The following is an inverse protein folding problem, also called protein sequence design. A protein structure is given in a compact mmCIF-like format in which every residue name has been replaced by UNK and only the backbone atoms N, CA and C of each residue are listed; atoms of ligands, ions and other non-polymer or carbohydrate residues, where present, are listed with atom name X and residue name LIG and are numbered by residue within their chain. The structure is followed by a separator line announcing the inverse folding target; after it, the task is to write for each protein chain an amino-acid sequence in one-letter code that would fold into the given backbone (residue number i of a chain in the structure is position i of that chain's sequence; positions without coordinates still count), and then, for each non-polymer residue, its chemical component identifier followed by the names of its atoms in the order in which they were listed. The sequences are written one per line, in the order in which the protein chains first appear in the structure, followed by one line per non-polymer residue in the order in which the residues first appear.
data_IF_170237551297
#
_entry.id   IF_170237551297
#
_cell.length_a   1.000
_cell.length_b   1.000
_cell.length_c   1.000
_cell.angle_alpha   90.00
_cell.angle_beta   90.00
_cell.angle_gamma   90.00
#
_symmetry.space_group_name_H-M   'P 1'
#
loop_
_entity.id
_entity.type
_entity.pdbx_description
1 polymer ?
#
# COMPACT_ATOMS: atom_id res chain seq x y z
N UNK A 1 0.95 22.52 -4.94
CA UNK A 1 0.92 21.44 -4.13
C UNK A 1 0.93 19.92 -5.35
N UNK A 2 1.95 19.28 -5.00
CA UNK A 2 2.65 18.48 -6.12
C UNK A 2 2.73 16.54 -5.45
N UNK A 3 1.66 16.65 -4.87
CA UNK A 3 1.34 14.84 -4.44
C UNK A 3 1.32 14.16 -5.85
N UNK A 4 2.25 13.30 -6.24
CA UNK A 4 2.05 12.47 -7.18
C UNK A 4 1.54 10.82 -7.43
N UNK A 5 1.83 10.36 -5.86
CA UNK A 5 1.60 8.96 -5.51
C UNK A 5 0.35 8.94 -4.77
N UNK A 6 -0.78 8.50 -4.52
CA UNK A 6 -1.50 8.25 -4.24
C UNK A 6 -2.33 6.62 -3.94
N UNK A 7 -2.29 5.88 -2.68
CA UNK A 7 -3.23 5.21 -2.16
C UNK A 7 -4.44 4.80 -2.16
N UNK A 8 -4.88 4.21 -2.82
CA UNK A 8 -6.70 3.75 -2.40
C UNK A 8 -6.80 2.97 -1.74
N UNK A 9 -7.91 2.28 -1.22
CA UNK A 9 -8.97 0.58 -0.92
C UNK A 9 -9.21 0.44 -2.75
N UNK A 10 -8.39 -0.88 -2.77
CA UNK A 10 -9.15 -1.68 -3.85
C UNK A 10 -10.60 -1.62 -4.24
N UNK A 11 -11.49 -1.40 -3.52
CA UNK A 11 -12.80 -1.24 -3.73
C UNK A 11 -13.48 -0.40 -4.34
N UNK A 12 -12.07 0.87 -4.31
CA UNK A 12 -12.47 2.51 -4.94
C UNK A 12 -12.09 2.16 -6.18
N UNK A 13 -11.07 1.42 -6.24
CA UNK A 13 -10.56 1.64 -7.89
C UNK A 13 -11.74 2.00 -9.10
N UNK A 14 -12.80 1.89 -9.10
CA UNK A 14 -14.04 1.81 -9.88
C UNK A 14 -14.22 3.26 -10.04
N UNK A 15 -13.89 3.90 -8.98
CA UNK A 15 -14.08 5.41 -8.85
C UNK A 15 -13.13 6.32 -9.50
N UNK A 16 -12.12 5.66 -9.65
CA UNK A 16 -11.14 6.30 -11.10
C UNK A 16 -11.43 6.51 -12.20
N UNK A 17 -12.62 5.88 -12.36
CA UNK A 17 -13.19 6.26 -14.14
C UNK A 17 -13.99 7.80 -13.78
N UNK A 18 -14.24 8.12 -13.15
CA UNK A 18 -14.61 9.47 -12.43
C UNK A 18 -13.79 10.76 -12.46
N UNK A 19 -12.33 10.20 -12.46
CA UNK A 19 -11.36 11.45 -12.80
C UNK A 19 -10.99 11.99 -13.84
N UNK A 20 -11.24 13.28 -14.31
CA UNK A 20 -10.57 13.75 -15.09
C UNK A 20 -9.30 13.60 -15.77
N UNK A 21 -9.05 12.42 -17.27
CA UNK A 21 -7.80 12.32 -17.53
C UNK A 21 -6.64 12.91 -17.31
N UNK A 22 -6.62 14.33 -17.57
CA UNK A 22 -5.59 15.30 -16.84
C UNK A 22 -5.41 15.26 -15.40
N UNK A 23 -5.78 14.68 -14.62
CA UNK A 23 -5.53 14.18 -13.09
C UNK A 23 -5.25 12.71 -13.28
N UNK A 24 -5.56 11.45 -13.81
CA UNK A 24 -5.30 10.57 -14.22
C UNK A 24 -4.06 9.76 -14.35
N UNK A 25 -3.38 11.23 -15.29
CA UNK A 25 -2.25 10.89 -16.08
C UNK A 25 -0.93 11.64 -15.50
N UNK A 26 -1.50 12.60 -14.25
CA UNK A 26 -0.60 12.79 -13.18
C UNK A 26 -0.12 12.37 -12.08
N UNK A 27 -1.09 11.56 -11.55
CA UNK A 27 -1.29 10.65 -10.19
C UNK A 27 -0.93 9.13 -10.76
N UNK A 28 0.46 8.35 -9.86
CA UNK A 28 0.56 7.08 -9.74
C UNK A 28 -0.51 6.83 -8.44
N UNK A 29 -1.27 5.93 -8.79
CA UNK A 29 -2.44 5.20 -8.04
C UNK A 29 -2.07 4.14 -7.77
N UNK A 30 -2.10 3.69 -6.23
CA UNK A 30 -1.65 2.16 -5.84
C UNK A 30 -2.96 1.98 -5.39
N UNK A 31 -3.97 0.93 -5.83
CA UNK A 31 -4.64 -0.09 -4.97
C UNK A 31 -4.56 -1.23 -4.09
N UNK A 32 -4.71 -0.72 -2.82
CA UNK A 32 -4.58 -2.04 -1.85
C UNK A 32 -5.47 -2.36 -0.87
N UNK A 33 -5.21 -3.92 -0.76
CA UNK A 33 -6.42 -4.75 0.15
C UNK A 33 -6.24 -4.43 1.40
N UNK A 34 -4.84 -4.38 2.28
CA UNK A 34 -4.32 -4.54 3.73
C UNK A 34 -3.71 -3.15 3.90
N UNK A 35 -3.61 -2.92 5.14
CA UNK A 35 -2.67 -1.97 5.73
C UNK A 35 -1.31 -2.29 5.81
N UNK A 36 -0.93 -4.02 5.58
CA UNK A 36 0.48 -4.05 5.21
C UNK A 36 0.85 -3.67 3.67
N UNK A 37 0.34 -3.22 2.63
CA UNK A 37 0.61 -3.23 1.70
C UNK A 37 0.92 -1.63 1.62
N UNK A 38 0.24 -0.84 2.63
CA UNK A 38 0.29 0.49 2.59
C UNK A 38 1.60 1.26 3.10
N UNK A 39 1.85 0.06 4.16
CA UNK A 39 3.15 0.63 4.90
C UNK A 39 4.42 -0.08 4.27
N UNK A 40 4.52 -1.18 3.27
CA UNK A 40 5.48 -1.13 2.58
C UNK A 40 5.39 -0.25 1.19
N UNK A 41 4.40 0.55 0.68
CA UNK A 41 4.75 1.57 -0.36
C UNK A 41 4.44 3.13 0.59
N UNK A 42 4.42 3.32 2.14
CA UNK A 42 4.81 4.25 2.41
C UNK A 42 6.12 4.61 2.95
N UNK A 43 6.68 3.36 3.60
CA UNK A 43 7.95 3.44 3.94
C UNK A 43 9.15 2.65 3.61
N UNK A 44 10.01 3.71 3.69
CA UNK A 44 11.89 3.15 2.76
C UNK A 44 12.27 1.57 3.61
N UNK A 45 12.85 0.87 2.45
CA UNK A 45 13.16 -0.39 2.99
C UNK A 45 12.48 -1.06 3.89
N UNK A 46 10.99 -1.34 3.29
CA UNK A 46 10.04 -2.08 3.63
C UNK A 46 9.61 -2.90 3.11
N UNK A 47 9.36 -4.03 2.93
CA UNK A 47 8.89 -5.21 2.27
C UNK A 47 7.60 -5.69 3.00
N UNK A 48 6.07 -6.26 2.30
CA UNK A 48 5.13 -7.11 2.95
C UNK A 48 5.18 -8.20 1.82
N UNK A 49 5.13 -9.53 2.79
CA UNK A 49 5.08 -11.02 2.06
C UNK A 49 4.43 -11.75 3.35
N UNK A 50 3.39 -12.41 2.60
CA UNK A 50 2.67 -13.39 3.61
C UNK A 50 2.04 -12.85 4.52
N UNK A 51 1.81 -11.74 4.97
CA UNK A 51 1.06 -11.09 6.51
C UNK A 51 2.03 -10.54 7.12
N UNK A 52 3.15 -10.34 6.79
CA UNK A 52 4.58 -10.21 7.51
C UNK A 52 5.43 -8.79 6.87
N UNK A 53 5.33 -7.87 7.69
CA UNK A 53 6.27 -6.70 7.28
C UNK A 53 8.02 -6.70 7.65
N UNK A 54 8.44 -6.98 7.05
CA UNK A 54 10.01 -6.76 6.83
C UNK A 54 10.80 -5.45 6.46
N UNK A 55 11.80 -5.46 7.56
CA UNK A 55 12.89 -4.68 7.42
C UNK A 55 13.80 -4.60 6.94
N UNK A 56 14.21 -3.80 5.77
CA UNK A 56 15.65 -4.10 5.21
C UNK A 56 15.58 -5.73 5.12
N UNK A 57 16.98 -6.24 5.15
CA UNK A 57 17.31 -7.51 4.95
C UNK A 57 16.62 -8.65 6.27
N UNK A 58 15.47 -8.64 6.84
CA UNK A 58 14.87 -9.23 7.63
C UNK A 58 14.53 -10.80 7.32
N UNK A 59 14.78 -11.35 7.93
CA UNK A 59 14.88 -13.15 7.46
C UNK A 59 12.95 -13.18 7.86
N UNK A 60 11.78 -13.37 6.82
CA UNK A 60 10.56 -13.39 7.12
C UNK A 60 10.57 -14.63 7.96
N UNK A 61 10.98 -15.74 8.51
CA UNK A 61 10.44 -16.57 9.06
C UNK A 61 11.23 -16.23 10.79
N UNK A 62 11.23 -14.82 10.95
CA UNK A 62 11.86 -14.31 12.34
C UNK A 62 10.90 -13.19 12.84
N UNK A 63 9.72 -12.89 12.06
CA UNK A 63 9.03 -11.81 11.74
C UNK A 63 7.88 -12.09 11.60
N UNK A 64 6.72 -11.74 12.91
CA UNK A 64 5.78 -11.55 13.50
C UNK A 64 4.48 -11.26 12.38
N UNK A 65 3.75 -11.69 12.20
CA UNK A 65 2.76 -11.01 11.38
C UNK A 65 1.58 -10.41 11.82
N UNK A 66 1.93 -9.17 10.93
CA UNK A 66 1.27 -7.61 10.89
C UNK A 66 -0.39 -8.20 11.04
N UNK A 67 -1.15 -9.35 10.70
CA UNK A 67 -2.32 -9.99 10.34
C UNK A 67 -3.07 -9.77 11.33
N UNK A 68 -2.32 -10.53 12.55
CA UNK A 68 -2.96 -10.93 14.18
C UNK A 68 -2.97 -9.43 15.11
N UNK A 69 -2.67 -8.75 14.36
CA UNK A 69 -2.81 -7.46 15.57
C UNK A 69 -3.83 -6.41 15.33
N UNK A 70 -4.34 -6.37 14.25
CA UNK A 70 -5.77 -5.64 13.85
C UNK A 70 -6.58 -6.18 13.42
N UNK A 71 -7.06 -7.29 13.91
CA UNK A 71 -8.69 -7.57 13.93
C UNK A 71 -9.43 -6.29 14.98
N UNK A 72 -10.16 -5.78 14.16
CA UNK A 72 -11.77 -5.03 14.69
C UNK A 72 -12.67 -5.91 14.57
#
# INVERSE_FOLDING_TARGET
AGIKQVIIPKQNEADLDDLPAEARKRLEIFPVEELGEVLALALRDVRYSEGKLLFGDENPRDVVPLRGVFRH
#
